data_IF_217601335266
#
_entry.id   IF_217601335266
#
_cell.length_a   1.000
_cell.length_b   1.000
_cell.length_c   1.000
_cell.angle_alpha   90.00
_cell.angle_beta   90.00
_cell.angle_gamma   90.00
#
_symmetry.space_group_name_H-M   'P 1'
#
loop_
_entity.id
_entity.type
_entity.pdbx_description
1 polymer ?
#
# COMPACT_ATOMS: atom_id res chain seq x y z
N UNK A 1 -9.40 11.13 -1.46
CA UNK A 1 -8.62 10.00 -1.54
C UNK A 1 -8.30 9.09 -2.21
N UNK A 2 -9.18 8.43 -2.63
CA UNK A 2 -9.20 7.41 -3.28
C UNK A 2 -9.80 7.26 -5.06
N UNK A 3 -10.13 8.66 -5.41
CA UNK A 3 -10.67 9.27 -6.79
C UNK A 3 -9.36 9.41 -7.53
N UNK A 4 -8.61 8.00 -7.95
CA UNK A 4 -7.74 8.18 -9.12
C UNK A 4 -7.89 7.12 -9.91
N UNK A 5 -7.98 7.53 -11.18
CA UNK A 5 -8.45 6.23 -12.17
C UNK A 5 -6.65 5.93 -12.66
N UNK A 6 -7.26 4.32 -12.73
CA UNK A 6 -6.10 3.37 -12.66
C UNK A 6 -5.98 3.29 -14.36
N UNK A 7 -4.71 3.03 -14.84
CA UNK A 7 -4.77 2.53 -16.06
C UNK A 7 -5.17 1.48 -16.53
N UNK A 8 -5.94 1.52 -18.32
CA UNK A 8 -6.18 0.66 -18.39
C UNK A 8 -5.32 -0.79 -19.26
N UNK A 9 -5.77 -2.28 -19.30
CA UNK A 9 -4.76 -3.18 -19.99
C UNK A 9 -3.79 -2.67 -21.16
N UNK A 10 -4.48 -1.81 -21.92
CA UNK A 10 -3.23 -1.20 -22.97
C UNK A 10 -2.50 -0.92 -22.47
N UNK A 11 -2.38 0.08 -21.25
CA UNK A 11 -1.26 0.93 -21.11
C UNK A 11 -0.55 0.73 -20.04
N UNK A 12 -1.01 -0.85 -19.13
CA UNK A 12 -0.80 -1.33 -18.17
C UNK A 12 0.25 -2.41 -18.35
N UNK A 13 1.54 -1.71 -18.95
CA UNK A 13 2.88 -2.70 -19.73
C UNK A 13 3.32 -3.64 -19.09
N UNK A 14 3.13 -3.74 -17.37
CA UNK A 14 3.27 -4.16 -16.38
C UNK A 14 2.22 -5.20 -15.92
N UNK A 15 1.09 -5.26 -16.01
CA UNK A 15 0.35 -5.84 -15.72
C UNK A 15 -0.73 -5.49 -14.25
N UNK A 16 -1.49 -5.79 -13.78
CA UNK A 16 -1.89 -5.47 -12.38
C UNK A 16 -1.27 -5.30 -11.11
N UNK A 17 -1.65 -4.32 -10.19
CA UNK A 17 -1.63 -4.42 -9.22
C UNK A 17 -2.24 -4.25 -7.52
N UNK A 18 -2.62 -5.13 -6.90
CA UNK A 18 -3.08 -5.25 -5.74
C UNK A 18 -3.14 -4.54 -4.38
N UNK A 19 -3.92 -3.42 -4.32
CA UNK A 19 -3.41 -3.01 -3.38
C UNK A 19 -4.68 -2.98 -1.84
N UNK A 20 -4.30 -3.45 -1.09
CA UNK A 20 -5.47 -3.42 0.04
C UNK A 20 -5.66 -2.10 0.59
N UNK A 21 -6.89 -1.64 0.52
CA UNK A 21 -7.29 -0.68 1.51
C UNK A 21 -7.89 -0.77 2.73
N UNK A 22 -6.26 -0.97 3.62
CA UNK A 22 -6.56 -0.70 5.16
C UNK A 22 -5.00 -0.34 5.73
N UNK A 23 -5.28 0.02 6.91
CA UNK A 23 -4.33 0.47 7.72
C UNK A 23 -3.52 1.55 7.15
N UNK A 24 -2.49 2.13 7.42
CA UNK A 24 -1.58 3.31 6.48
C UNK A 24 -1.50 3.07 5.10
N UNK A 25 -2.37 2.66 4.70
CA UNK A 25 -2.42 2.47 2.98
C UNK A 25 -3.81 3.10 2.73
N UNK A 26 -4.04 3.72 3.69
CA UNK A 26 -5.64 4.52 3.17
C UNK A 26 -4.56 6.03 3.27
N UNK A 27 -3.75 6.78 4.21
CA UNK A 27 -3.06 7.59 4.22
C UNK A 27 -2.36 8.01 3.06
N UNK A 28 -1.32 6.49 2.55
CA UNK A 28 -0.22 6.10 1.56
C UNK A 28 -0.55 6.03 0.33
N UNK A 29 -2.05 6.24 0.09
CA UNK A 29 -3.07 5.47 -1.14
C UNK A 29 -2.23 6.32 -2.23
N UNK A 30 -2.30 7.93 -1.73
CA UNK A 30 -1.78 8.57 -3.48
C UNK A 30 -0.88 8.63 -3.46
N UNK A 31 0.67 8.60 -2.78
CA UNK A 31 1.71 7.90 -3.08
C UNK A 31 1.92 6.57 -3.86
N UNK A 32 1.19 5.54 -3.43
CA UNK A 32 0.97 4.40 -3.96
C UNK A 32 0.70 4.15 -5.29
N UNK A 33 -0.20 5.02 -5.66
CA UNK A 33 -1.46 4.40 -7.08
C UNK A 33 -0.32 5.47 -7.58
N UNK A 34 -0.21 6.32 -7.46
CA UNK A 34 1.06 7.61 -8.57
C UNK A 34 2.08 6.33 -8.58
N UNK A 35 3.07 5.82 -7.91
CA UNK A 35 3.91 5.22 -7.54
C UNK A 35 4.00 3.53 -8.87
N UNK A 36 2.98 3.27 -8.68
CA UNK A 36 2.77 1.85 -9.25
C UNK A 36 2.47 2.64 -10.88
N UNK A 37 1.73 3.61 -10.72
CA UNK A 37 0.58 3.89 -12.31
C UNK A 37 1.88 4.41 -13.30
N UNK A 38 2.79 5.31 -12.58
CA UNK A 38 4.40 5.95 -13.08
C UNK A 38 4.63 4.25 -13.70
N UNK A 39 5.12 3.61 -13.29
CA UNK A 39 5.70 2.43 -13.44
C UNK A 39 5.25 1.49 -14.33
N UNK A 40 3.79 1.66 -14.88
CA UNK A 40 3.12 0.80 -15.88
C UNK A 40 2.28 -0.15 -15.31
N UNK A 41 2.24 0.10 -14.03
CA UNK A 41 1.08 -1.08 -13.83
C UNK A 41 -0.56 -0.32 -13.48
N UNK A 42 -1.42 -0.91 -13.89
CA UNK A 42 -3.05 -1.00 -13.42
C UNK A 42 -2.88 -0.95 -11.98
N UNK A 43 -3.48 -0.12 -11.31
CA UNK A 43 -3.97 -0.50 -9.93
C UNK A 43 -5.05 -1.05 -9.33
N UNK A 44 -5.14 -1.78 -8.83
CA UNK A 44 -6.84 -2.65 -8.13
C UNK A 44 -6.83 -2.35 -7.03
N UNK A 45 -7.16 -1.46 -6.24
CA UNK A 45 -7.48 -1.02 -5.09
C UNK A 45 -8.68 -2.29 -4.29
N UNK A 46 -8.61 -2.65 -3.32
CA UNK A 46 -10.29 -3.09 -2.63
C UNK A 46 -11.08 -2.42 -2.13
N UNK A 47 -11.85 -2.89 -1.79
CA UNK A 47 -13.31 -1.88 -1.70
C UNK A 47 -13.41 -1.45 -0.26
N UNK A 48 -14.43 -0.64 0.14
CA UNK A 48 -14.22 -0.14 1.75
C UNK A 48 -14.61 -1.41 2.54
N UNK A 49 -13.83 -1.02 3.64
CA UNK A 49 -14.13 -2.28 4.68
C UNK A 49 -15.53 -2.05 4.77
N UNK A 50 -15.89 -3.58 5.19
CA UNK A 50 -16.97 -3.73 5.56
C UNK A 50 -16.87 -5.45 6.34
N UNK A 51 -18.41 -5.48 6.70
CA UNK A 51 -18.86 -6.94 7.24
C UNK A 51 -18.18 -7.92 6.62
N UNK A 52 -18.70 -7.88 5.16
CA UNK A 52 -18.42 -8.43 3.91
C UNK A 52 -17.21 -9.12 4.15
N UNK A 53 -16.14 -8.24 4.02
CA UNK A 53 -14.40 -8.09 3.88
C UNK A 53 -14.42 -9.04 5.00
N UNK A 54 -14.86 -8.21 6.54
CA UNK A 54 -14.17 -8.62 7.09
C UNK A 54 -14.39 -10.65 7.42
N UNK A 55 -15.72 -10.73 6.97
CA UNK A 55 -15.77 -12.49 6.96
C UNK A 55 -15.22 -12.85 5.43
N UNK A 56 -14.39 -12.24 4.53
CA UNK A 56 -14.00 -13.17 3.70
C UNK A 56 -12.37 -13.73 4.46
N UNK A 57 -11.70 -12.72 5.30
CA UNK A 57 -10.33 -12.88 5.71
C UNK A 57 -10.46 -13.37 7.19
N UNK A 58 -11.22 -13.92 7.87
CA UNK A 58 -12.01 -14.45 9.18
C UNK A 58 -11.08 -16.16 9.35
N UNK A 59 -10.91 -16.49 8.39
CA UNK A 59 -10.17 -18.28 8.85
C UNK A 59 -8.43 -17.68 8.87
N UNK A 60 -8.46 -16.68 8.55
CA UNK A 60 -6.64 -16.53 8.61
C UNK A 60 -6.43 -15.81 9.62
N UNK A 61 -6.92 -15.09 10.48
CA UNK A 61 -6.47 -14.05 11.43
C UNK A 61 -5.78 -15.24 12.88
N UNK A 62 -4.89 -14.56 12.66
CA UNK A 62 -3.92 -15.70 13.89
C UNK A 62 -4.41 -15.32 15.38
N UNK A 63 -5.02 -14.69 15.72
CA UNK A 63 -5.65 -14.05 16.92
C UNK A 63 -6.27 -13.09 17.27
N UNK A 64 -7.14 -13.16 17.97
CA UNK A 64 -8.34 -12.90 18.55
C UNK A 64 -7.81 -11.27 19.06
N UNK A 65 -6.88 -11.27 19.89
CA UNK A 65 -6.52 -10.04 20.16
C UNK A 65 -6.14 -8.83 19.49
N UNK A 66 -5.70 -9.04 18.17
CA UNK A 66 -5.58 -8.24 17.12
C UNK A 66 -6.37 -7.31 17.04
N UNK A 67 -6.08 -5.95 16.61
CA UNK A 67 -7.19 -4.65 16.66
C UNK A 67 -7.75 -5.06 15.13
N UNK A 68 -9.07 -4.58 15.11
CA UNK A 68 -10.25 -4.58 14.34
C UNK A 68 -9.28 -4.02 12.86
N UNK A 69 -8.79 -2.86 12.89
CA UNK A 69 -8.75 -2.54 11.64
C UNK A 69 -7.24 -3.46 11.06
N UNK A 70 -6.38 -4.47 11.74
CA UNK A 70 -5.53 -5.03 11.44
C UNK A 70 -6.26 -6.72 10.74
N UNK A 71 -7.35 -6.81 11.82
CA UNK A 71 -8.22 -8.21 11.43
C UNK A 71 -8.77 -7.91 9.73
N UNK A 72 -8.73 -6.53 9.37
CA UNK A 72 -9.85 -6.40 7.93
C UNK A 72 -8.49 -6.91 6.93
N UNK A 73 -7.25 -6.41 7.20
CA UNK A 73 -6.39 -6.58 5.92
C UNK A 73 -6.09 -7.90 5.36
N UNK A 74 -7.13 -9.70 6.47
CA UNK A 74 -7.25 -10.54 5.59
C UNK A 74 -8.12 -10.16 5.14
N UNK A 75 -9.29 -9.89 4.94
CA UNK A 75 -10.56 -9.32 4.17
C UNK A 75 -9.87 -9.16 2.89
N UNK A 76 -9.32 -8.04 2.83
CA UNK A 76 -8.96 -7.09 2.05
C UNK A 76 -8.24 -8.02 0.88
N UNK A 77 -7.00 -8.64 1.54
CA UNK A 77 -5.92 -9.29 0.55
C UNK A 77 -6.41 -10.87 -0.07
N UNK A 78 -7.59 -11.28 0.41
CA UNK A 78 -8.61 -12.53 -0.02
C UNK A 78 -9.31 -11.91 -1.05
N UNK A 79 -10.03 -10.43 -0.67
CA UNK A 79 -11.09 -10.00 -1.78
C UNK A 79 -9.97 -10.03 -3.18
N UNK A 80 -8.73 -9.22 -3.05
CA UNK A 80 -8.05 -9.03 -3.95
C UNK A 80 -7.39 -10.69 -4.92
N UNK A 81 -7.40 -11.76 -4.29
CA UNK A 81 -7.16 -12.87 -4.73
C UNK A 81 -8.03 -13.30 -5.65
N UNK A 82 -9.35 -13.09 -4.93
CA UNK A 82 -10.96 -13.68 -5.56
C UNK A 82 -11.00 -13.22 -6.86
N UNK A 83 -10.59 -11.58 -6.76
CA UNK A 83 -10.37 -11.03 -8.39
C UNK A 83 -9.28 -11.54 -9.02
N UNK A 84 -9.00 -12.15 -8.95
CA UNK A 84 -7.47 -12.66 -10.06
C UNK A 84 -6.32 -12.04 -9.83
N UNK A 85 -6.30 -11.46 -8.77
CA UNK A 85 -5.13 -10.70 -9.01
C UNK A 85 -3.71 -11.49 -8.34
N UNK A 86 -2.68 -11.99 -9.21
CA UNK A 86 -1.78 -12.41 -8.72
C UNK A 86 -0.48 -11.62 -8.55
N UNK A 87 -0.46 -10.10 -8.41
CA UNK A 87 0.24 -9.43 -7.72
C UNK A 87 -0.16 -8.76 -6.41
N UNK A 88 0.01 -8.84 -5.16
CA UNK A 88 -0.33 -8.06 -4.41
C UNK A 88 1.26 -7.26 -3.69
N UNK A 89 0.56 -5.98 -3.39
CA UNK A 89 1.64 -5.16 -2.98
C UNK A 89 1.26 -4.57 -1.40
N UNK A 90 1.85 -5.03 -0.45
CA UNK A 90 1.78 -4.46 1.29
C UNK A 90 2.48 -4.15 1.73
N UNK A 91 3.53 -3.35 1.74
CA UNK A 91 4.34 -2.77 2.55
C UNK A 91 4.28 -2.49 3.94
N UNK A 92 5.51 -3.18 5.10
CA UNK A 92 5.32 -2.83 6.25
C UNK A 92 6.24 -1.41 6.62
N UNK A 93 5.52 -0.67 6.63
CA UNK A 93 6.08 1.06 6.75
C UNK A 93 6.52 1.36 8.45
N UNK A 94 7.79 1.53 8.70
CA UNK A 94 8.09 1.28 9.99
C UNK A 94 7.99 2.77 10.50
N UNK A 95 8.22 3.72 9.98
CA UNK A 95 8.37 5.27 10.46
C UNK A 95 7.46 6.23 8.72
N UNK A 96 6.49 6.89 9.53
CA UNK A 96 5.99 7.65 8.81
C UNK A 96 6.89 9.28 8.41
N UNK A 97 6.32 10.43 7.51
CA UNK A 97 6.85 11.47 7.15
C UNK A 97 7.14 12.18 8.29
N UNK A 98 7.30 12.82 8.41
CA UNK A 98 7.48 14.23 9.43
C UNK A 98 6.01 15.43 8.90
N UNK A 99 4.37 15.26 9.59
CA UNK A 99 3.66 16.37 9.23
C UNK A 99 3.81 17.44 9.60
N UNK A 100 4.19 17.33 10.99
CA UNK A 100 4.40 17.93 12.52
C UNK A 100 5.73 18.03 12.73
N UNK A 101 6.24 19.00 12.43
CA UNK A 101 8.02 19.42 13.04
C UNK A 101 8.24 18.99 14.44
N UNK A 102 7.34 19.15 15.07
CA UNK A 102 7.30 19.37 16.84
C UNK A 102 7.06 18.30 17.17
N UNK A 103 5.93 17.38 16.89
CA UNK A 103 5.75 16.10 17.02
C UNK A 103 7.01 14.78 17.28
N UNK A 104 6.99 14.37 18.31
CA UNK A 104 7.34 13.60 19.52
C UNK A 104 7.79 12.42 18.41
N UNK A 105 6.98 11.87 18.12
CA UNK A 105 7.15 10.42 17.65
C UNK A 105 6.60 9.89 16.05
N UNK A 106 6.99 9.61 15.03
CA UNK A 106 6.68 8.85 13.70
C UNK A 106 6.81 7.48 13.69
N UNK A 107 6.74 7.23 14.64
CA UNK A 107 7.12 5.62 14.16
C UNK A 107 5.71 4.89 13.98
N UNK A 108 4.97 3.67 13.11
CA UNK A 108 3.73 3.75 13.07
C UNK A 108 3.88 2.20 14.49
N UNK A 109 2.27 2.35 14.59
CA UNK A 109 2.13 1.13 16.01
C UNK A 109 2.83 -0.30 15.55
N UNK A 110 3.06 -1.12 16.71
CA UNK A 110 4.04 -2.22 16.21
C UNK A 110 3.13 -3.24 14.95
N UNK A 111 1.48 -3.11 15.12
CA UNK A 111 0.74 -3.63 14.43
C UNK A 111 1.11 -3.00 12.77
N UNK A 112 0.91 -2.01 12.52
CA UNK A 112 1.15 -1.37 11.15
C UNK A 112 2.44 -1.80 10.30
N UNK A 113 3.82 -1.90 11.34
CA UNK A 113 4.79 -2.25 11.09
C UNK A 113 5.36 -3.86 10.24
N UNK A 114 4.12 -4.64 11.14
CA UNK A 114 4.70 -5.77 10.67
C UNK A 114 3.67 -6.56 10.00
N UNK A 115 2.29 -6.21 9.58
CA UNK A 115 1.21 -6.70 9.06
C UNK A 115 1.15 -7.41 8.26
N UNK A 116 1.51 -6.69 7.19
CA UNK A 116 2.74 -7.61 5.63
C UNK A 116 3.31 -8.99 6.22
N UNK A 117 3.96 -9.35 6.68
CA UNK A 117 4.50 -10.70 7.76
C UNK A 117 3.27 -11.54 8.28
N UNK A 118 2.24 -10.50 8.56
CA UNK A 118 1.63 -11.43 9.41
C UNK A 118 0.54 -12.01 8.22
N UNK A 119 -0.18 -11.34 7.26
CA UNK A 119 -0.68 -11.85 6.25
C UNK A 119 0.17 -12.20 5.35
N UNK A 120 1.61 -12.44 4.88
CA UNK A 120 2.38 -13.95 4.12
C UNK A 120 2.18 -14.77 4.75
N UNK A 121 2.27 -14.98 6.40
CA UNK A 121 1.95 -16.15 6.80
C UNK A 121 0.97 -17.29 7.24
N UNK A 122 -0.17 -16.11 7.02
CA UNK A 122 -1.76 -16.83 7.69
C UNK A 122 -2.61 -16.47 6.31
N UNK A 123 -2.29 -15.84 5.59
CA UNK A 123 -2.92 -16.15 4.59
C UNK A 123 -2.83 -17.60 3.54
N UNK A 124 -3.08 -18.54 3.55
CA UNK A 124 -2.86 -20.01 2.51
C UNK A 124 -3.04 -19.67 1.42
N UNK A 125 -3.78 -19.16 0.58
CA UNK A 125 -3.92 -18.85 -0.56
C UNK A 125 -3.11 -18.10 -1.28
N UNK A 126 -1.78 -17.07 -0.85
CA UNK A 126 -1.05 -16.58 -1.12
C UNK A 126 0.02 -17.59 -1.39
N UNK A 127 0.57 -18.49 -0.98
CA UNK A 127 1.51 -19.88 -1.21
C UNK A 127 0.42 -20.93 -2.31
N UNK A 128 -0.63 -21.39 -1.87
CA UNK A 128 -1.38 -22.47 -2.75
C UNK A 128 -1.39 -21.78 -4.35
N UNK A 129 -2.33 -20.29 -4.57
CA UNK A 129 -2.23 -19.82 -5.75
C UNK A 129 -0.80 -19.09 -6.88
N UNK A 130 0.11 -19.50 -5.70
CA UNK A 130 1.34 -19.05 -6.40
C UNK A 130 1.54 -17.02 -6.22
N UNK A 131 0.39 -17.07 -5.73
CA UNK A 131 0.04 -15.20 -5.60
C UNK A 131 1.67 -14.18 -5.16
N UNK A 132 2.11 -13.72 -6.31
CA UNK A 132 3.28 -12.88 -5.57
C UNK A 132 2.91 -11.76 -4.69
N UNK A 133 3.35 -11.73 -3.45
CA UNK A 133 2.68 -11.23 -2.19
C UNK A 133 4.37 -9.99 -1.73
N UNK A 134 4.10 -9.01 -2.08
CA UNK A 134 5.78 -7.97 -1.62
C UNK A 134 5.14 -7.45 -0.85
N UNK A 135 6.03 -7.16 0.56
CA UNK A 135 6.10 -6.96 1.60
C UNK A 135 6.98 -6.20 2.21
N UNK A 136 7.80 -5.10 1.54
CA UNK A 136 9.09 -4.89 2.05
C UNK A 136 9.36 -3.69 3.22
N UNK A 137 10.00 -4.11 4.04
CA UNK A 137 10.50 -2.42 5.04
C UNK A 137 10.72 -1.24 4.41
N UNK A 138 9.76 -0.68 4.48
CA UNK A 138 10.28 0.98 4.13
C UNK A 138 9.96 2.09 5.21
N UNK A 139 10.53 2.91 4.52
CA UNK A 139 10.58 4.29 5.84
C UNK A 139 10.04 5.32 5.05
N UNK A 140 9.11 6.19 4.85
CA UNK A 140 8.72 7.46 4.70
C UNK A 140 9.13 8.79 5.39
N UNK A 141 10.83 8.26 5.66
CA UNK A 141 11.34 9.30 6.63
C UNK A 141 11.64 10.95 6.00
N UNK A 142 12.26 10.53 4.88
CA UNK A 142 12.53 11.72 3.24
C UNK A 142 11.96 10.75 2.13
N UNK A 143 11.71 11.49 0.67
CA UNK A 143 11.87 11.18 -0.45
C UNK A 143 13.39 10.33 -1.17
N UNK A 144 14.50 10.54 -0.63
CA UNK A 144 15.41 10.20 -0.59
C UNK A 144 15.52 8.60 -0.11
N UNK A 145 15.42 8.60 1.28
CA UNK A 145 15.31 7.64 1.99
C UNK A 145 14.47 6.39 1.10
N UNK A 146 13.02 6.87 0.91
CA UNK A 146 11.95 5.89 0.24
C UNK A 146 12.34 5.68 -0.80
N UNK A 147 13.20 6.82 -1.96
CA UNK A 147 13.75 6.02 -3.33
C UNK A 147 14.63 5.54 -3.12
N UNK A 148 15.79 5.35 -2.37
CA UNK A 148 16.56 4.43 -2.15
C UNK A 148 16.15 3.17 -1.66
N UNK A 149 15.27 3.12 -0.77
CA UNK A 149 14.62 2.18 -0.26
C UNK A 149 14.21 1.09 -1.24
N UNK A 150 13.02 1.94 -2.08
CA UNK A 150 12.56 1.27 -3.29
C UNK A 150 13.07 0.52 -4.51
N UNK A 151 14.38 1.36 -4.73
CA UNK A 151 14.95 1.08 -6.23
C UNK A 151 15.99 0.17 -5.69
N UNK A 152 16.61 -0.19 -4.29
CA UNK A 152 16.98 -1.69 -4.10
C UNK A 152 16.15 -2.66 -4.28
N UNK A 153 15.16 -2.49 -3.52
CA UNK A 153 13.95 -3.34 -3.51
C UNK A 153 13.13 -3.91 -4.98
N UNK A 154 13.11 -2.80 -5.74
CA UNK A 154 12.38 -3.59 -6.87
C UNK A 154 13.16 -3.72 -8.22
N UNK A 155 14.77 -3.29 -8.06
CA UNK A 155 15.60 -3.40 -9.04
C UNK A 155 16.11 -5.12 -8.71
N UNK A 156 15.74 -5.69 -7.64
CA UNK A 156 16.09 -7.08 -7.33
C UNK A 156 14.72 -8.03 -7.75
N UNK A 157 13.85 -7.63 -7.36
CA UNK A 157 12.58 -8.27 -6.96
C UNK A 157 12.01 -8.34 -8.31
N UNK A 158 11.85 -6.97 -9.26
CA UNK A 158 11.07 -6.50 -10.26
C UNK A 158 11.73 -5.85 -12.00
N UNK A 159 12.76 -6.73 -11.54
CA UNK A 159 14.03 -6.69 -12.44
C UNK A 159 13.77 -4.44 -13.50
N UNK A 160 13.31 -3.70 -12.48
CA UNK A 160 12.91 -2.62 -13.00
C UNK A 160 14.30 -1.19 -12.65
N UNK A 161 14.52 -1.05 -13.83
CA UNK A 161 15.93 -0.40 -13.32
C UNK A 161 15.59 1.31 -12.32
N UNK A 162 16.51 1.08 -11.59
CA UNK A 162 16.95 2.16 -10.18
C UNK A 162 16.22 3.25 -10.55
N UNK A 163 16.23 4.21 -11.98
CA UNK A 163 16.72 5.37 -12.55
C UNK A 163 14.76 6.06 -12.84
N UNK A 164 14.02 4.73 -13.17
CA UNK A 164 12.80 4.87 -13.51
C UNK A 164 11.78 4.59 -12.20
N UNK A 165 12.16 3.75 -11.01
CA UNK A 165 12.31 3.70 -10.06
C UNK A 165 11.93 4.99 -8.81
N UNK A 166 12.84 5.98 -9.17
CA UNK A 166 13.57 7.36 -8.38
C UNK A 166 12.35 7.88 -9.28
N UNK A 167 12.40 7.51 -10.56
CA UNK A 167 11.38 9.67 -11.35
C UNK A 167 10.40 8.54 -10.57
N UNK A 168 9.52 7.65 -10.62
CA UNK A 168 7.65 7.31 -10.07
C UNK A 168 7.99 7.66 -8.63
N UNK A 169 9.22 7.63 -7.48
CA UNK A 169 8.75 8.28 -6.21
C UNK A 169 8.64 9.44 -6.02
N UNK A 170 9.62 10.45 -7.24
CA UNK A 170 9.56 11.53 -6.95
C UNK A 170 8.29 12.01 -7.56
N UNK A 171 7.16 11.47 -8.67
CA UNK A 171 5.89 12.00 -8.84
C UNK A 171 4.95 11.44 -7.80
N UNK A 172 5.24 10.27 -6.97
CA UNK A 172 4.36 9.72 -6.47
C UNK A 172 4.50 11.04 -4.69
N UNK A 173 5.68 11.09 -4.57
CA UNK A 173 5.78 12.18 -3.14
C UNK A 173 5.40 13.61 -3.34
N UNK A 174 5.56 14.05 -4.39
CA UNK A 174 4.45 15.48 -4.99
C UNK A 174 3.13 15.40 -5.04
N UNK A 175 2.23 13.67 -5.64
CA UNK A 175 1.15 13.60 -5.60
C UNK A 175 0.52 13.83 -4.08
N UNK A 176 1.41 12.82 -3.19
CA UNK A 176 0.90 12.62 -2.04
C UNK A 176 0.89 14.11 -0.91
N UNK A 177 1.77 15.02 -1.44
CA UNK A 177 1.99 16.18 -0.48
C UNK A 177 0.89 17.09 -1.17
N UNK A 178 0.56 17.29 -2.25
CA UNK A 178 -0.68 17.69 -3.10
C UNK A 178 -2.05 16.90 -2.47
N UNK A 179 -2.62 16.07 -2.28
CA UNK A 179 -3.61 15.19 -2.00
C UNK A 179 -3.82 15.92 -0.22
N UNK A 180 -1.92 15.67 0.64
CA UNK A 180 -2.25 16.27 1.99
C UNK A 180 -2.96 17.83 2.14
N UNK A 181 -2.33 18.92 1.11
CA UNK A 181 -2.61 20.25 0.88
C UNK A 181 -4.27 19.89 0.95
N UNK A 182 -4.87 19.44 -0.03
CA UNK A 182 -6.06 19.27 -0.24
C UNK A 182 -7.41 19.02 0.80
N UNK A 183 -6.56 17.95 1.58
CA UNK A 183 -7.62 17.77 2.10
C UNK A 183 -7.96 18.45 3.62
N UNK A 184 -6.38 19.15 3.88
CA UNK A 184 -6.09 20.55 4.99
C UNK A 184 -7.14 21.66 4.08
N UNK A 185 -7.18 21.89 2.98
CA UNK A 185 -8.35 23.53 2.15
C UNK A 185 -9.75 23.13 2.66
N UNK A 186 -9.96 21.41 2.21
CA UNK A 186 -11.47 20.86 2.87
C UNK A 186 -11.99 21.35 4.16
N UNK A 187 -10.79 20.73 5.22
CA UNK A 187 -11.35 20.69 6.44
C UNK A 187 -11.20 22.47 7.08
N UNK A 188 -10.57 23.22 6.73
CA UNK A 188 -10.67 24.80 6.49
C UNK A 188 -11.15 25.81 5.82
N UNK A 189 -12.21 25.27 4.67
CA UNK A 189 -12.81 25.92 3.80
C UNK A 189 -14.28 26.50 4.69
N UNK A 190 -14.88 27.74 4.98
CA UNK A 190 -15.62 27.83 5.70
C UNK A 190 -16.92 27.37 4.39
N UNK A 191 -17.72 26.26 5.22
CA UNK A 191 -19.11 26.08 4.52
C UNK A 191 -19.53 27.22 4.35
#
# INVERSE_FOLDING_TARGET
LFQYESLDEEHAVRGKVGIPRVLNMYENYPFWHTFFTELGYQVVLSPESTRKIYELGIESIPSESECYPAKLAHGHVTWLIRQGIDYIFYPCVFYERKEQADAGNHFNCPIVTSYGENIKNNVEELRSENITFQNPFLSFESEEITAKRLADYFSKENNIPSAEIRKAVHAAWAEMEQAHRDICLLYTSPS
#
